data_IF_018427546534
#
_entry.id   IF_018427546534
#
_cell.length_a   1.000
_cell.length_b   1.000
_cell.length_c   1.000
_cell.angle_alpha   90.00
_cell.angle_beta   90.00
_cell.angle_gamma   90.00
#
_symmetry.space_group_name_H-M   'P 1'
#
loop_
_entity.id
_entity.type
_entity.pdbx_description
1 polymer ?
#
# COMPACT_ATOMS: atom_id res chain seq x y z
N UNK A 1 -25.04 -11.75 12.93
CA UNK A 1 -23.82 -11.85 13.79
C UNK A 1 -22.83 -12.44 13.16
N UNK A 2 -21.85 -11.73 12.97
CA UNK A 2 -20.13 -12.10 12.22
C UNK A 2 -19.24 -12.78 13.31
N UNK A 3 -19.04 -14.19 13.17
CA UNK A 3 -17.79 -14.70 13.69
C UNK A 3 -16.45 -14.45 13.72
N UNK A 4 -15.21 -14.68 14.55
CA UNK A 4 -14.39 -13.80 14.39
C UNK A 4 -13.54 -14.35 13.12
N UNK A 5 -13.75 -15.54 12.89
CA UNK A 5 -13.26 -16.03 11.41
C UNK A 5 -13.77 -15.75 10.41
N UNK A 6 -15.17 -14.96 10.26
CA UNK A 6 -15.49 -14.25 9.20
C UNK A 6 -14.47 -12.77 8.90
N UNK A 7 -14.77 -12.35 10.16
CA UNK A 7 -13.86 -10.80 10.42
C UNK A 7 -12.77 -11.03 9.81
N UNK A 8 -12.08 -11.85 10.52
CA UNK A 8 -10.61 -12.08 9.87
C UNK A 8 -10.73 -12.26 8.30
N UNK A 9 -11.45 -13.45 7.53
CA UNK A 9 -11.34 -13.41 6.29
C UNK A 9 -11.80 -11.80 5.49
N UNK A 10 -12.47 -11.37 6.28
CA UNK A 10 -12.95 -10.21 5.25
C UNK A 10 -12.34 -9.43 5.29
N UNK A 11 -11.36 -8.84 6.76
CA UNK A 11 -10.11 -8.18 6.78
C UNK A 11 -8.86 -8.14 5.65
N UNK A 12 -8.92 -10.06 5.59
CA UNK A 12 -7.82 -10.41 5.10
C UNK A 12 -7.95 -9.99 3.67
N UNK A 13 -8.80 -10.17 2.80
CA UNK A 13 -9.46 -10.03 1.45
C UNK A 13 -9.58 -8.44 1.62
N UNK A 14 -9.78 -7.42 2.57
CA UNK A 14 -9.33 -6.21 1.92
C UNK A 14 -8.01 -5.88 1.68
N UNK A 15 -7.36 -6.25 2.60
CA UNK A 15 -5.78 -6.31 2.75
C UNK A 15 -5.02 -6.61 1.45
N UNK A 16 -5.44 -7.75 1.10
CA UNK A 16 -4.68 -8.23 -0.44
C UNK A 16 -5.32 -7.75 -1.47
N UNK A 17 -6.51 -6.95 -1.07
CA UNK A 17 -6.93 -6.21 -2.37
C UNK A 17 -6.28 -4.71 -2.33
N UNK A 18 -6.20 -4.22 -1.25
CA UNK A 18 -5.26 -3.08 -0.98
C UNK A 18 -3.56 -3.39 -1.87
N UNK A 19 -3.13 -4.25 -1.26
CA UNK A 19 -1.98 -4.71 -1.62
C UNK A 19 -1.70 -4.83 -3.30
N UNK A 20 -3.10 -5.71 -3.61
CA UNK A 20 -2.60 -5.99 -5.48
C UNK A 20 -2.81 -4.73 -6.02
N UNK A 21 -3.73 -3.16 -5.65
CA UNK A 21 -4.27 -2.29 -6.54
C UNK A 21 -3.11 -1.57 -5.99
N UNK A 22 -1.56 -1.62 -5.30
CA UNK A 22 -0.43 -0.84 -5.23
C UNK A 22 0.25 -1.65 -6.27
N UNK A 23 0.75 -2.86 -6.10
CA UNK A 23 0.76 -3.96 -7.11
C UNK A 23 1.10 -3.26 -8.44
N UNK A 24 -0.42 -3.05 -8.54
CA UNK A 24 -0.59 -2.84 -10.22
C UNK A 24 -0.16 -1.24 -10.32
N UNK A 25 -0.07 -0.39 -9.76
CA UNK A 25 0.06 0.90 -10.14
C UNK A 25 1.42 1.30 -9.65
N UNK A 26 2.41 0.43 -9.15
CA UNK A 26 3.83 0.84 -8.81
C UNK A 26 4.57 0.98 -9.88
N UNK A 27 5.51 1.87 -10.00
CA UNK A 27 6.09 2.33 -10.73
C UNK A 27 7.50 2.51 -10.31
N UNK A 28 8.59 1.66 -11.07
CA UNK A 28 9.94 1.56 -10.89
C UNK A 28 10.38 2.82 -11.26
N UNK A 29 11.29 3.86 -10.61
CA UNK A 29 12.00 5.22 -11.01
C UNK A 29 12.96 4.67 -12.21
N UNK A 30 13.08 5.63 -13.37
CA UNK A 30 14.00 4.86 -14.39
C UNK A 30 15.60 5.33 -13.69
N UNK A 31 15.86 6.27 -12.73
CA UNK A 31 16.82 6.43 -12.67
C UNK A 31 17.24 5.14 -11.28
N UNK A 32 16.38 4.93 -10.49
CA UNK A 32 16.92 3.59 -9.56
C UNK A 32 17.18 2.59 -10.31
N UNK A 33 16.59 2.05 -11.42
CA UNK A 33 16.74 1.33 -12.51
C UNK A 33 18.36 0.98 -12.81
N UNK A 34 18.38 2.20 -13.22
CA UNK A 34 19.78 2.71 -13.62
C UNK A 34 21.30 2.34 -12.73
N UNK A 35 20.73 2.88 -11.71
CA UNK A 35 21.23 3.01 -10.56
C UNK A 35 21.20 1.48 -10.16
N UNK A 36 20.89 0.43 -10.53
CA UNK A 36 20.57 -0.83 -9.87
C UNK A 36 19.63 -0.72 -8.32
N UNK A 37 19.55 0.28 -7.85
CA UNK A 37 18.78 0.59 -6.90
C UNK A 37 17.54 -0.42 -6.25
N UNK A 38 17.52 -0.99 -5.63
CA UNK A 38 16.83 -2.42 -4.85
C UNK A 38 16.08 -2.44 -3.49
N UNK A 39 15.29 -2.06 -2.97
CA UNK A 39 14.93 -2.01 -1.36
C UNK A 39 13.27 -2.31 -0.92
N UNK A 40 12.78 -2.39 0.04
CA UNK A 40 11.78 -2.22 0.37
C UNK A 40 11.27 -0.52 1.19
N UNK A 41 10.37 -0.26 0.86
CA UNK A 41 9.74 0.63 1.46
C UNK A 41 8.33 0.21 1.91
N UNK A 42 8.55 0.59 3.77
CA UNK A 42 6.74 0.02 4.61
C UNK A 42 6.11 1.76 4.76
N UNK A 43 5.23 1.66 4.06
CA UNK A 43 4.27 3.22 3.66
C UNK A 43 3.12 2.80 4.61
N UNK A 44 2.33 3.97 5.88
CA UNK A 44 2.04 3.92 6.31
C UNK A 44 0.51 4.84 5.69
N UNK A 45 -0.84 4.78 5.63
CA UNK A 45 -1.91 5.46 5.43
C UNK A 45 -2.74 5.31 5.90
N UNK A 46 -3.85 6.44 6.02
CA UNK A 46 -5.05 6.01 6.67
C UNK A 46 -6.25 5.75 5.72
N UNK A 47 -6.92 4.66 5.78
CA UNK A 47 -7.66 4.65 4.61
C UNK A 47 -9.56 5.01 5.37
N UNK A 48 -10.04 6.21 5.05
CA UNK A 48 -11.22 6.13 5.62
C UNK A 48 -12.19 5.11 5.40
N UNK A 49 -13.56 5.48 5.71
CA UNK A 49 -14.78 4.82 5.69
C UNK A 49 -15.13 4.74 4.34
N UNK A 50 -15.18 5.60 3.03
CA UNK A 50 -15.42 5.63 2.12
C UNK A 50 -14.02 4.93 1.28
N UNK A 51 -13.17 4.55 1.70
CA UNK A 51 -11.76 4.30 0.78
C UNK A 51 -10.44 5.13 0.37
N UNK A 52 -11.16 6.70 1.01
CA UNK A 52 -10.57 7.70 1.02
C UNK A 52 -8.95 7.55 1.43
N UNK A 53 -7.98 8.06 1.29
CA UNK A 53 -6.35 8.20 1.31
C UNK A 53 -6.14 9.02 1.93
N UNK A 54 -5.60 9.05 3.25
CA UNK A 54 -4.94 10.16 3.97
C UNK A 54 -3.54 9.91 4.71
N UNK A 55 -3.31 10.69 5.26
CA UNK A 55 -1.58 10.75 6.00
C UNK A 55 -0.89 9.76 5.79
N UNK A 56 -0.28 9.77 4.29
CA UNK A 56 0.15 8.95 3.58
C UNK A 56 2.10 9.01 4.33
N UNK A 57 2.54 8.29 4.36
CA UNK A 57 4.23 8.38 5.10
C UNK A 57 4.66 7.14 4.85
N UNK A 58 6.30 7.57 5.05
CA UNK A 58 7.44 6.52 4.94
C UNK A 58 7.38 6.12 6.26
N UNK A 59 7.14 4.72 6.64
CA UNK A 59 7.09 4.04 8.32
C UNK A 59 8.39 3.77 7.95
N UNK A 60 9.10 3.35 7.03
CA UNK A 60 10.67 2.79 6.87
C UNK A 60 11.30 2.93 5.39
N UNK A 61 12.35 3.72 5.25
CA UNK A 61 12.29 3.86 4.05
C UNK A 61 13.32 2.85 3.55
N UNK A 62 13.86 2.57 2.26
CA UNK A 62 14.52 1.96 1.29
C UNK A 62 15.42 1.89 1.11
N UNK A 63 15.96 3.51 2.09
CA UNK A 63 17.41 4.22 1.81
C UNK A 63 17.74 4.92 0.62
N UNK A 64 16.53 4.74 -0.32
CA UNK A 64 16.71 5.29 -1.96
C UNK A 64 15.76 6.38 -1.78
N UNK A 65 16.17 7.26 -1.51
CA UNK A 65 15.28 8.86 -1.82
C UNK A 65 13.96 8.24 -2.97
N UNK A 66 14.71 7.93 -4.82
CA UNK A 66 13.93 7.78 -5.48
C UNK A 66 12.81 6.48 -5.51
N UNK A 67 13.27 5.74 -4.28
CA UNK A 67 12.41 4.47 -4.30
C UNK A 67 11.09 5.06 -3.11
N UNK A 68 11.67 5.47 -2.26
CA UNK A 68 10.74 6.70 -1.26
C UNK A 68 9.36 7.16 -1.81
N UNK A 69 10.07 7.86 -2.77
CA UNK A 69 8.86 8.77 -3.44
C UNK A 69 8.42 8.68 -4.51
N UNK A 70 8.52 7.22 -5.38
CA UNK A 70 7.74 6.48 -5.80
C UNK A 70 6.66 5.79 -5.12
N UNK A 71 7.33 5.05 -4.49
CA UNK A 71 6.07 4.68 -3.20
C UNK A 71 4.90 5.83 -2.58
N UNK A 72 5.50 6.97 -2.38
CA UNK A 72 4.10 8.04 -2.38
C UNK A 72 3.58 8.18 -3.21
N UNK A 73 4.15 8.40 -4.49
CA UNK A 73 3.72 8.60 -5.56
C UNK A 73 2.11 7.46 -5.67
N UNK A 74 2.51 6.31 -5.86
CA UNK A 74 1.29 5.20 -5.43
C UNK A 74 0.39 5.60 -5.30
N UNK A 75 0.52 5.83 -3.95
CA UNK A 75 -1.00 6.10 -2.96
C UNK A 75 -1.34 7.34 -4.40
N UNK A 76 -0.89 8.40 -4.50
CA UNK A 76 -1.49 9.58 -5.33
C UNK A 76 -2.39 9.20 -6.26
N UNK A 77 -1.59 8.42 -7.37
CA UNK A 77 -2.12 7.78 -8.24
C UNK A 77 -3.33 6.95 -8.12
N UNK A 78 -3.19 5.93 -7.14
CA UNK A 78 -4.63 5.25 -6.59
C UNK A 78 -5.49 6.36 -6.33
N UNK A 79 -5.44 7.24 -5.62
CA UNK A 79 -6.42 8.58 -5.11
C UNK A 79 -7.03 7.71 -4.01
N UNK A 80 -7.55 6.78 -4.44
CA UNK A 80 -8.84 5.64 -3.12
C UNK A 80 -8.78 4.51 -3.89
N UNK A 81 -8.97 3.79 -2.31
CA UNK A 81 -9.53 2.02 -2.53
C UNK A 81 -11.02 2.05 -2.56
N UNK A 82 -11.19 0.60 -2.24
CA UNK A 82 -12.52 0.24 -2.28
C UNK A 82 -13.22 0.84 -0.83
N UNK A 83 -14.53 0.85 -0.51
CA UNK A 83 -14.72 1.42 0.93
C UNK A 83 -14.49 0.19 1.89
N UNK A 84 -14.39 0.52 2.75
CA UNK A 84 -13.93 0.00 4.23
C UNK A 84 -15.66 -1.14 4.28
N UNK A 85 -15.50 -2.49 4.49
CA UNK A 85 -16.83 -3.26 4.60
C UNK A 85 -17.43 -2.97 5.68
N UNK A 86 -18.63 -3.35 5.98
CA UNK A 86 -19.20 -2.53 6.99
C UNK A 86 -19.14 -3.87 7.60
N UNK A 87 -18.81 -5.18 8.11
CA UNK A 87 -19.03 -5.96 8.54
C UNK A 87 -17.38 -5.53 9.55
N UNK A 88 -16.49 -4.70 9.20
CA UNK A 88 -15.66 -5.04 9.83
C UNK A 88 -15.83 -3.59 11.20
N UNK A 89 -16.98 -2.79 11.07
CA UNK A 89 -17.25 -1.52 12.03
C UNK A 89 -16.50 -0.65 12.09
N UNK A 90 -15.40 -0.16 11.30
CA UNK A 90 -14.40 0.60 11.32
C UNK A 90 -15.07 1.98 11.04
N UNK A 91 -14.61 3.15 11.21
CA UNK A 91 -14.80 4.77 10.32
C UNK A 91 -13.46 4.80 9.38
N UNK A 92 -12.38 4.39 9.82
CA UNK A 92 -11.24 4.34 9.47
C UNK A 92 -10.01 3.04 9.98
N UNK A 93 -9.29 3.39 9.43
CA UNK A 93 -8.13 1.91 9.18
C UNK A 93 -6.79 2.31 9.00
N UNK A 94 -5.86 2.78 9.87
CA UNK A 94 -4.09 3.05 9.52
C UNK A 94 -3.82 1.66 9.08
N UNK A 95 -3.45 1.74 8.36
CA UNK A 95 -2.94 0.20 7.34
C UNK A 95 -1.28 1.07 6.74
N UNK A 96 -0.73 -0.19 7.43
CA UNK A 96 1.27 -0.40 6.53
C UNK A 96 1.28 -1.47 5.73
N UNK A 97 1.64 -1.50 4.85
CA UNK A 97 1.90 -1.90 4.00
C UNK A 97 3.41 -2.00 3.44
N UNK A 98 4.22 -3.22 2.70
CA UNK A 98 5.30 -3.10 2.31
C UNK A 98 5.42 -2.57 0.63
N UNK A 99 6.32 -2.60 0.07
CA UNK A 99 5.84 -1.80 -1.51
C UNK A 99 7.52 -2.26 -1.80
N UNK A 100 7.61 -3.46 -2.37
CA UNK A 100 9.22 -4.06 -2.75
C UNK A 100 9.59 -3.58 -4.28
N UNK A 101 10.85 -3.27 -4.37
CA UNK A 101 11.36 -2.69 -5.71
C UNK A 101 12.83 -3.54 -5.96
N UNK A 102 12.35 -4.68 -7.11
CA UNK A 102 13.60 -5.70 -7.49
C UNK A 102 13.52 -5.66 -8.60
N UNK A 103 14.87 -5.70 -9.06
CA UNK A 103 15.25 -6.25 -10.24
C UNK A 103 15.84 -7.34 -10.94
N UNK A 104 14.43 -8.11 -12.00
CA UNK A 104 15.13 -8.99 -12.45
C UNK A 104 15.93 -9.28 -13.48
N UNK A 105 16.63 -9.80 -13.78
CA UNK A 105 17.57 -10.28 -14.88
C UNK A 105 17.22 -11.49 -15.10
N UNK A 106 17.25 -11.54 -17.05
CA UNK A 106 16.98 -12.47 -17.56
C UNK A 106 18.13 -13.09 -17.95
#
# INVERSE_FOLDING_TARGET
QVDTNQIQSIEDAYLSKIRSEIEKNKTYPKVAKRLNQTGKVYITFLVTKDGGIKNCRINKSSNFESLDEASLEVLMKIASFDAIPQELNKTSWEITVPIVYQLTRN
#
